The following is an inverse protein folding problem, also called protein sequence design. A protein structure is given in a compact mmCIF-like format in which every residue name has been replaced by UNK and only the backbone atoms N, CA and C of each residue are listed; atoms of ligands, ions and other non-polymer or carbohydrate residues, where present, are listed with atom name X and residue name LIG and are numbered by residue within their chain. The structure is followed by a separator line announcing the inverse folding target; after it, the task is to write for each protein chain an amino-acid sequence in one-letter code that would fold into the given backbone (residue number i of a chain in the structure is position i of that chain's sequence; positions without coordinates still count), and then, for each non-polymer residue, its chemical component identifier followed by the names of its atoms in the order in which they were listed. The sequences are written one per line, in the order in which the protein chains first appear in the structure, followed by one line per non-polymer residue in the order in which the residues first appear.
data_IF_367064286344
#
_entry.id   IF_367064286344
#
_cell.length_a   1.000
_cell.length_b   1.000
_cell.length_c   1.000
_cell.angle_alpha   90.00
_cell.angle_beta   90.00
_cell.angle_gamma   90.00
#
_symmetry.space_group_name_H-M   'P 1'
#
loop_
_entity.id
_entity.type
_entity.pdbx_description
1 polymer ?
#
# COMPACT_ATOMS: atom_id res chain seq x y z
N UNK A 1 -1.26 27.71 -30.85
CA UNK A 1 -2.20 27.46 -30.28
C UNK A 1 -2.15 25.89 -29.81
N UNK A 2 -0.83 24.88 -29.65
CA UNK A 2 -0.96 23.36 -29.56
C UNK A 2 -0.47 23.35 -27.96
N UNK A 3 -0.24 24.31 -26.89
CA UNK A 3 0.50 23.62 -25.77
C UNK A 3 -0.81 23.60 -24.78
N UNK A 4 -1.63 24.50 -24.95
CA UNK A 4 -3.45 23.90 -24.24
C UNK A 4 -3.89 22.55 -24.26
N UNK A 5 -3.83 21.74 -25.15
CA UNK A 5 -4.38 20.79 -25.21
C UNK A 5 -3.39 19.36 -24.53
N UNK A 6 -2.35 19.42 -24.94
CA UNK A 6 -1.12 18.52 -24.27
C UNK A 6 -1.16 18.88 -22.42
N UNK A 7 -1.25 20.25 -22.03
CA UNK A 7 -1.34 20.08 -20.68
C UNK A 7 -2.64 20.04 -20.10
N UNK A 8 -3.32 19.77 -20.88
CA UNK A 8 -4.42 19.18 -19.75
C UNK A 8 -4.95 17.65 -19.88
N UNK A 9 -4.16 16.73 -21.11
CA UNK A 9 -4.49 15.43 -21.12
C UNK A 9 -3.15 15.23 -19.98
N UNK A 10 -2.14 15.52 -19.79
CA UNK A 10 -1.27 15.17 -18.81
C UNK A 10 -1.78 15.28 -17.37
N UNK A 11 -2.79 17.02 -17.07
CA UNK A 11 -3.20 17.33 -15.87
C UNK A 11 -4.13 15.34 -15.32
N UNK A 12 -5.03 15.71 -16.29
CA UNK A 12 -6.17 14.40 -16.43
C UNK A 12 -5.26 13.18 -16.06
N UNK A 13 -4.19 12.91 -16.85
CA UNK A 13 -3.23 11.37 -16.57
C UNK A 13 -2.86 11.47 -14.72
N UNK A 14 -2.11 12.54 -14.40
CA UNK A 14 -2.33 12.58 -13.02
C UNK A 14 -2.60 13.07 -12.14
N UNK A 15 -4.41 13.21 -12.62
CA UNK A 15 -5.65 13.30 -12.04
C UNK A 15 -5.64 11.59 -11.78
N UNK A 16 -5.67 10.80 -11.89
CA UNK A 16 -6.23 9.57 -12.45
C UNK A 16 -4.89 8.72 -11.58
N UNK A 17 -3.69 8.93 -11.65
CA UNK A 17 -2.18 8.47 -11.08
C UNK A 17 -2.70 9.06 -9.37
N UNK A 18 -3.16 10.29 -8.84
CA UNK A 18 -3.37 10.82 -7.77
C UNK A 18 -4.89 9.73 -7.13
N UNK A 19 -5.73 9.58 -7.68
CA UNK A 19 -6.50 8.74 -7.55
C UNK A 19 -6.39 7.58 -6.92
N UNK A 20 -5.15 6.70 -7.96
CA UNK A 20 -5.35 5.13 -7.94
C UNK A 20 -4.30 5.68 -6.64
N UNK A 21 -3.25 5.92 -6.71
CA UNK A 21 -2.08 5.92 -5.12
C UNK A 21 -3.23 6.53 -4.08
N UNK A 22 -4.17 6.96 -3.84
CA UNK A 22 -4.92 7.06 -2.51
C UNK A 22 -5.72 5.96 -2.44
N UNK A 23 -6.80 5.26 -3.57
CA UNK A 23 -6.92 3.73 -3.19
C UNK A 23 -6.01 2.86 -2.26
N UNK A 24 -4.45 2.63 -3.14
CA UNK A 24 -3.62 1.71 -2.99
C UNK A 24 -3.02 2.45 -1.60
N UNK A 25 -3.22 3.56 -0.83
CA UNK A 25 -2.34 4.02 0.34
C UNK A 25 -3.73 3.46 1.20
N UNK A 26 -5.05 4.08 1.36
CA UNK A 26 -6.23 2.91 2.24
C UNK A 26 -6.10 1.85 2.39
N UNK A 27 -5.58 1.11 1.14
CA UNK A 27 -4.96 -0.64 1.00
C UNK A 27 -3.83 -0.63 1.98
N UNK A 28 -2.71 0.11 2.02
CA UNK A 28 -1.29 -0.07 2.83
C UNK A 28 -2.14 0.04 4.02
N UNK A 29 -3.05 1.34 4.65
CA UNK A 29 -3.14 1.55 5.70
C UNK A 29 -3.74 0.28 6.59
N UNK A 30 -5.02 0.12 6.17
CA UNK A 30 -5.40 -1.20 6.39
C UNK A 30 -4.53 -2.36 6.68
N UNK A 31 -3.38 -2.58 6.17
CA UNK A 31 -2.65 -3.72 6.08
C UNK A 31 -1.73 -3.34 7.66
N UNK A 32 -1.35 -2.12 7.15
CA UNK A 32 -0.85 -1.84 8.67
C UNK A 32 -1.44 -1.74 9.96
N UNK A 33 -2.68 -1.45 10.14
CA UNK A 33 -3.71 -1.44 11.37
C UNK A 33 -3.74 -3.31 11.49
N UNK A 34 -3.56 -3.97 11.05
CA UNK A 34 -3.88 -5.54 10.93
C UNK A 34 -2.54 -5.88 11.84
N UNK A 35 -1.17 -5.84 11.16
CA UNK A 35 -0.18 -5.68 12.07
C UNK A 35 0.33 -5.23 13.31
N UNK A 36 -0.19 -3.78 13.44
CA UNK A 36 -0.62 -3.21 15.03
C UNK A 36 -1.73 -4.49 15.82
N UNK A 37 -2.61 -4.48 14.84
CA UNK A 37 -3.16 -5.67 16.04
C UNK A 37 -2.25 -6.82 16.09
N UNK A 38 -1.78 -7.57 15.45
CA UNK A 38 -1.31 -8.62 15.57
C UNK A 38 -0.24 -8.56 16.21
N UNK A 39 0.48 -7.14 16.53
CA UNK A 39 1.55 -6.96 17.47
C UNK A 39 1.30 -6.50 19.01
N UNK A 40 0.20 -5.93 19.05
CA UNK A 40 -0.45 -5.72 20.34
C UNK A 40 -1.42 -7.40 20.90
N UNK A 41 -2.17 -7.81 20.33
CA UNK A 41 -1.93 -9.35 20.66
C UNK A 41 -0.92 -9.45 21.23
N UNK A 42 0.51 -10.09 20.13
CA UNK A 42 1.16 -10.89 21.31
C UNK A 42 1.99 -10.29 21.98
N UNK A 43 1.68 -8.94 22.13
CA UNK A 43 2.66 -7.89 23.58
C UNK A 43 1.35 -8.89 24.73
N UNK A 44 0.18 -8.38 24.20
CA UNK A 44 -0.47 -8.48 25.51
C UNK A 44 -1.18 -10.08 26.12
N UNK A 45 -0.70 -10.79 25.48
CA UNK A 45 -1.45 -12.61 25.88
C UNK A 45 0.01 -13.12 25.92
N UNK A 46 0.02 -14.22 26.22
CA UNK A 46 0.97 -15.04 26.99
C UNK A 46 1.15 -16.30 26.03
N UNK A 47 2.05 -16.18 24.73
CA UNK A 47 1.70 -16.90 23.91
C UNK A 47 3.08 -17.79 23.80
N UNK A 48 2.76 -19.21 23.40
CA UNK A 48 3.86 -20.13 22.76
C UNK A 48 4.92 -19.53 22.06
N UNK A 49 5.85 -20.42 21.64
CA UNK A 49 6.94 -20.10 20.70
C UNK A 49 6.21 -20.46 19.08
N UNK A 50 5.30 -21.63 18.92
CA UNK A 50 4.38 -21.90 17.79
C UNK A 50 3.79 -20.86 17.19
N UNK A 51 2.85 -20.20 18.45
CA UNK A 51 1.47 -18.95 18.44
C UNK A 51 2.76 -17.55 17.56
N UNK A 52 3.91 -17.82 18.39
CA UNK A 52 4.61 -16.08 17.92
C UNK A 52 5.14 -16.56 16.58
N UNK A 53 5.57 -17.67 16.16
CA UNK A 53 6.19 -17.95 14.77
C UNK A 53 4.85 -17.36 13.82
N UNK A 54 3.71 -18.14 14.33
CA UNK A 54 2.66 -17.95 13.08
C UNK A 54 2.46 -16.78 13.22
N UNK A 55 2.27 -15.91 14.02
CA UNK A 55 1.67 -14.38 14.09
C UNK A 55 3.16 -13.51 13.38
N UNK A 56 4.45 -13.83 13.88
CA UNK A 56 5.50 -13.52 12.70
C UNK A 56 5.02 -13.40 11.33
N UNK A 57 4.49 -14.69 11.01
CA UNK A 57 4.83 -15.05 9.88
C UNK A 57 3.72 -14.24 8.64
N UNK A 58 2.69 -14.15 9.65
CA UNK A 58 1.35 -13.19 9.34
C UNK A 58 2.18 -11.73 9.19
N UNK A 59 2.72 -10.87 10.01
CA UNK A 59 3.42 -9.98 9.70
C UNK A 59 3.87 -9.70 8.58
N UNK A 60 4.84 -10.67 8.45
CA UNK A 60 5.51 -10.92 7.32
C UNK A 60 4.75 -10.54 6.07
N UNK A 61 4.44 -11.64 5.67
CA UNK A 61 3.28 -11.58 4.68
C UNK A 61 2.27 -10.65 4.58
N UNK A 62 2.05 -9.29 5.31
CA UNK A 62 1.61 -8.26 5.13
C UNK A 62 2.32 -7.43 4.78
N UNK A 63 3.36 -7.26 5.62
CA UNK A 63 4.92 -6.32 4.97
C UNK A 63 5.18 -6.37 3.35
N UNK A 64 5.26 -7.66 3.07
CA UNK A 64 5.47 -8.03 1.59
C UNK A 64 4.52 -7.45 0.68
N UNK A 65 3.58 -8.05 0.87
CA UNK A 65 2.18 -7.12 0.52
C UNK A 65 2.08 -5.72 0.37
N UNK A 66 2.01 -5.06 1.40
CA UNK A 66 2.46 -3.50 1.55
C UNK A 66 3.24 -2.90 0.91
N UNK A 67 4.69 -3.90 0.71
CA UNK A 67 6.09 -3.04 -0.26
C UNK A 67 5.55 -3.32 -1.35
N UNK A 68 4.80 -4.61 -2.03
CA UNK A 68 4.22 -4.58 -3.57
C UNK A 68 4.03 -3.72 -3.91
N UNK A 69 2.35 -3.05 -3.54
CA UNK A 69 1.50 -2.27 -3.41
C UNK A 69 2.31 -0.90 -3.75
N UNK A 70 2.98 -0.65 -2.68
CA UNK A 70 3.61 0.27 -2.55
C UNK A 70 4.86 0.80 -3.54
N UNK A 71 5.54 -0.23 -4.42
CA UNK A 71 6.16 -0.42 -5.13
C UNK A 71 5.13 0.05 -6.56
N UNK A 72 3.73 -0.74 -7.19
CA UNK A 72 3.56 -0.51 -7.91
C UNK A 72 3.02 0.54 -8.08
N UNK A 73 2.79 1.33 -7.23
CA UNK A 73 1.54 2.71 -7.19
C UNK A 73 2.21 4.18 -7.11
N UNK A 74 3.76 3.92 -6.18
CA UNK A 74 4.61 5.00 -5.87
C UNK A 74 4.95 6.26 -7.17
N UNK A 75 5.21 5.80 -7.81
CA UNK A 75 5.50 6.42 -8.94
C UNK A 75 4.36 6.69 -10.32
N UNK A 76 4.47 8.16 -10.44
CA UNK A 76 3.79 8.30 -11.58
C UNK A 76 4.66 8.17 -13.00
N UNK A 77 4.03 7.43 -13.67
CA UNK A 77 4.64 7.07 -15.03
C UNK A 77 3.16 7.11 -16.39
N UNK A 78 3.82 8.00 -17.14
CA UNK A 78 2.38 8.42 -18.21
C UNK A 78 2.62 7.55 -19.18
N UNK A 79 3.20 6.69 -19.72
CA UNK A 79 3.79 5.36 -20.31
C UNK A 79 2.35 3.97 -20.56
N UNK A 80 1.49 4.24 -19.05
CA UNK A 80 1.36 2.85 -19.35
C UNK A 80 -0.47 3.71 -19.54
N UNK A 81 -0.99 3.24 -20.50
CA UNK A 81 -1.73 2.72 -21.20
C UNK A 81 -2.34 2.03 -21.55
#
# INVERSE_FOLDING_TARGET
MIQQGQNKDLLEEKLKWVKYRLEILDKIENKLKEIKTLAQYAKNNNLNSTQIKEINSKINILNEEILKLDEESRTFSPDYN
#
